data_IF_640109041751
#
_entry.id   IF_640109041751
#
_cell.length_a   1.000
_cell.length_b   1.000
_cell.length_c   1.000
_cell.angle_alpha   90.00
_cell.angle_beta   90.00
_cell.angle_gamma   90.00
#
_symmetry.space_group_name_H-M   'P 1'
#
loop_
_entity.id
_entity.type
_entity.pdbx_description
1 polymer ?
#
# COMPACT_ATOMS: atom_id res chain seq x y z
N UNK A 1 -8.09 -4.45 -28.06
CA UNK A 1 -8.51 -4.67 -26.43
C UNK A 1 -8.63 -3.35 -26.05
N UNK A 2 -9.90 -3.35 -25.65
CA UNK A 2 -10.29 -1.60 -25.30
C UNK A 2 -10.17 -2.10 -23.45
N UNK A 3 -9.34 -0.81 -23.19
CA UNK A 3 -8.94 -0.25 -21.48
C UNK A 3 -10.60 -0.10 -20.84
N UNK A 4 -10.82 -0.82 -20.11
CA UNK A 4 -12.29 0.12 -18.93
C UNK A 4 -12.19 0.80 -19.19
N UNK A 5 -12.78 2.14 -19.11
CA UNK A 5 -12.74 3.46 -19.16
C UNK A 5 -13.08 3.65 -17.59
N UNK A 6 -11.67 4.46 -17.34
CA UNK A 6 -12.02 4.67 -15.98
C UNK A 6 -12.82 5.81 -15.36
N UNK A 7 -13.38 6.20 -14.14
CA UNK A 7 -14.13 7.68 -13.48
C UNK A 7 -12.86 8.37 -13.81
N UNK A 8 -14.03 9.85 -14.74
CA UNK A 8 -13.14 10.83 -14.82
C UNK A 8 -12.62 11.73 -13.92
N UNK A 9 -13.43 11.58 -12.77
CA UNK A 9 -13.52 12.23 -11.50
C UNK A 9 -12.44 11.93 -9.98
N UNK A 10 -11.94 10.48 -10.82
CA UNK A 10 -11.18 10.47 -9.53
C UNK A 10 -9.95 10.87 -9.89
N UNK A 11 -9.20 11.07 -8.61
CA UNK A 11 -7.89 12.47 -8.31
C UNK A 11 -7.16 10.93 -8.52
N UNK A 12 -7.03 10.30 -8.73
CA UNK A 12 -6.00 8.57 -8.46
C UNK A 12 -6.42 7.29 -9.39
N UNK A 13 -5.62 6.81 -10.58
CA UNK A 13 -6.75 5.55 -10.96
C UNK A 13 -5.20 4.72 -11.55
N UNK A 14 -5.46 3.46 -11.81
CA UNK A 14 -4.39 2.73 -11.65
C UNK A 14 -4.92 1.67 -12.62
N UNK A 15 -4.09 1.85 -14.12
CA UNK A 15 -4.03 0.57 -14.99
C UNK A 15 -3.75 -0.24 -14.45
N UNK A 16 -4.37 -1.61 -14.15
CA UNK A 16 -3.83 -3.14 -13.88
C UNK A 16 -3.99 -3.99 -15.21
N UNK A 17 -2.82 -4.75 -15.09
CA UNK A 17 -2.95 -6.29 -15.69
C UNK A 17 -3.05 -7.33 -14.87
N UNK A 18 -4.24 -8.29 -14.77
CA UNK A 18 -4.47 -9.50 -14.02
C UNK A 18 -3.06 -10.01 -13.92
N UNK A 19 -1.96 -10.67 -13.01
CA UNK A 19 -1.56 -11.56 -12.49
C UNK A 19 -1.91 -13.27 -12.50
N UNK A 20 -2.54 -12.98 -11.64
CA UNK A 20 -3.11 -14.09 -10.85
C UNK A 20 -4.46 -13.91 -10.34
N UNK A 21 -5.38 -15.18 -10.18
CA UNK A 21 -6.85 -14.75 -9.66
C UNK A 21 -6.80 -16.15 -8.51
N UNK A 22 -6.86 -15.95 -7.33
CA UNK A 22 -6.98 -16.95 -6.14
C UNK A 22 -8.79 -17.27 -6.00
N UNK A 23 -9.59 -18.24 -6.07
CA UNK A 23 -10.58 -18.32 -5.39
C UNK A 23 -10.46 -18.87 -4.19
N UNK A 24 -11.35 -18.04 -2.64
CA UNK A 24 -11.56 -18.54 -1.56
C UNK A 24 -12.98 -19.89 -1.81
N UNK A 25 -12.98 -20.58 -0.98
CA UNK A 25 -13.71 -21.37 -1.13
C UNK A 25 -14.34 -21.14 0.78
N UNK A 26 -15.52 -21.41 0.96
CA UNK A 26 -16.18 -21.13 2.15
C UNK A 26 -16.26 -23.07 2.65
N UNK A 27 -16.84 -22.80 4.18
CA UNK A 27 -17.23 -24.57 4.65
C UNK A 27 -17.96 -24.87 3.79
N UNK A 28 -18.79 -24.57 3.07
CA UNK A 28 -19.52 -25.72 1.69
C UNK A 28 -18.96 -25.71 0.71
N UNK A 29 -17.27 -25.69 0.92
CA UNK A 29 -16.83 -25.61 -0.50
C UNK A 29 -17.30 -24.57 -1.33
N UNK A 30 -18.42 -23.81 -1.30
CA UNK A 30 -18.88 -22.71 -2.17
C UNK A 30 -17.80 -21.60 -2.50
N UNK A 31 -16.92 -20.98 -3.40
CA UNK A 31 -16.35 -19.98 -3.71
C UNK A 31 -17.52 -18.74 -3.34
N UNK A 32 -16.70 -18.03 -2.28
CA UNK A 32 -17.51 -17.12 -1.41
C UNK A 32 -16.61 -15.68 -1.87
N UNK A 33 -15.03 -15.89 -2.11
CA UNK A 33 -14.64 -14.46 -2.66
C UNK A 33 -13.73 -14.85 -3.52
N UNK A 34 -13.12 -14.18 -4.38
CA UNK A 34 -12.11 -14.28 -5.53
C UNK A 34 -10.94 -13.12 -5.06
N UNK A 35 -9.75 -13.51 -4.99
CA UNK A 35 -8.59 -12.39 -4.51
C UNK A 35 -8.11 -12.37 -5.73
N UNK A 36 -7.84 -10.93 -6.65
CA UNK A 36 -7.02 -10.61 -7.58
C UNK A 36 -5.85 -9.92 -7.24
N UNK A 37 -4.60 -10.83 -7.58
CA UNK A 37 -3.59 -10.03 -7.75
C UNK A 37 -3.25 -9.42 -8.92
N UNK A 38 -2.95 -8.26 -8.86
CA UNK A 38 -2.85 -7.67 -10.36
C UNK A 38 -1.07 -6.78 -10.38
N UNK A 39 -0.74 -6.36 -11.49
CA UNK A 39 -0.14 -5.04 -11.37
C UNK A 39 -0.06 -3.89 -11.95
N UNK A 40 0.24 -3.04 -11.40
CA UNK A 40 -0.33 -1.35 -11.90
C UNK A 40 0.86 -1.50 -13.12
N UNK A 41 0.26 -1.05 -14.12
CA UNK A 41 1.20 -0.69 -15.65
C UNK A 41 1.12 0.40 -15.83
N UNK A 42 -0.20 1.57 -15.47
CA UNK A 42 0.03 2.97 -15.64
C UNK A 42 -0.60 3.69 -14.04
N UNK A 43 -0.02 4.59 -13.52
CA UNK A 43 -0.69 5.47 -12.69
C UNK A 43 -1.27 6.94 -13.61
N UNK A 44 -2.62 7.28 -13.18
CA UNK A 44 -2.95 8.33 -13.23
C UNK A 44 -3.46 9.04 -12.05
N UNK A 45 -2.90 10.50 -11.94
CA UNK A 45 -2.38 10.60 -10.92
C UNK A 45 -3.12 12.66 -11.00
N UNK A 46 -4.19 13.22 -10.95
CA UNK A 46 -4.49 14.07 -10.95
C UNK A 46 -3.06 15.86 -9.77
N UNK A 47 -3.15 16.42 -11.22
CA UNK A 47 -1.93 17.35 -10.85
C UNK A 47 -2.23 18.10 -9.66
N UNK A 48 -3.36 18.78 -9.53
CA UNK A 48 -3.63 19.15 -7.97
C UNK A 48 -2.84 18.29 -6.56
N UNK A 49 -3.06 17.34 -6.58
CA UNK A 49 -2.98 16.38 -5.60
C UNK A 49 -1.24 15.48 -5.71
N UNK A 50 -0.72 15.94 -6.77
CA UNK A 50 1.06 15.90 -6.77
C UNK A 50 1.87 16.35 -6.30
N UNK A 51 2.63 16.33 -5.27
CA UNK A 51 3.91 16.72 -5.02
C UNK A 51 5.36 16.77 -6.18
N UNK A 52 5.40 17.28 -6.84
CA UNK A 52 6.41 17.17 -8.10
C UNK A 52 7.38 17.97 -7.33
N UNK A 53 7.58 18.23 -6.51
CA UNK A 53 8.71 19.08 -6.04
C UNK A 53 10.18 18.09 -6.00
N UNK A 54 10.25 17.29 -6.30
CA UNK A 54 11.05 16.00 -6.44
C UNK A 54 10.46 15.05 -7.45
N UNK A 55 11.04 15.44 -9.18
CA UNK A 55 10.33 14.60 -10.09
C UNK A 55 11.12 13.05 -10.31
N UNK A 56 11.65 12.46 -9.32
CA UNK A 56 12.54 11.16 -9.18
C UNK A 56 11.90 10.85 -8.53
N UNK A 57 11.10 11.31 -7.18
CA UNK A 57 10.17 11.14 -6.60
C UNK A 57 8.75 11.20 -5.88
N UNK A 58 7.82 11.42 -6.92
CA UNK A 58 6.54 12.40 -6.99
C UNK A 58 5.46 11.64 -5.71
N UNK A 59 5.01 12.70 -4.93
CA UNK A 59 4.39 11.53 -4.17
C UNK A 59 2.64 12.50 -4.27
N UNK A 60 2.13 11.83 -3.49
CA UNK A 60 0.52 12.15 -3.06
C UNK A 60 0.64 13.13 -2.14
N UNK A 61 0.08 14.17 -1.98
CA UNK A 61 -0.53 15.09 -0.95
C UNK A 61 -1.94 14.46 -0.29
N UNK A 62 -1.30 14.03 0.67
CA UNK A 62 -2.95 13.20 0.95
C UNK A 62 -3.83 14.45 1.64
N UNK A 63 -3.79 15.65 2.38
CA UNK A 63 -3.95 16.26 2.80
C UNK A 63 -5.44 16.99 1.70
N UNK A 64 -4.88 16.83 0.32
CA UNK A 64 -5.64 17.31 -0.70
C UNK A 64 -6.12 16.23 -1.57
N UNK A 65 -5.67 14.95 -1.40
CA UNK A 65 -6.18 13.78 -1.98
C UNK A 65 -7.74 13.31 -1.24
N UNK A 66 -7.45 13.56 -0.23
CA UNK A 66 -8.80 13.50 1.01
C UNK A 66 -9.33 11.99 0.86
N UNK A 67 -8.58 10.80 1.10
CA UNK A 67 -9.05 9.20 0.68
C UNK A 67 -10.19 8.77 1.48
N UNK A 68 -11.87 8.55 0.94
CA UNK A 68 -12.73 7.74 1.56
C UNK A 68 -12.35 6.48 2.69
N UNK A 69 -12.43 6.22 3.18
CA UNK A 69 -12.26 4.67 3.69
C UNK A 69 -13.97 3.86 4.31
N UNK A 70 -13.47 2.81 4.13
CA UNK A 70 -14.81 1.81 4.12
C UNK A 70 -14.91 1.43 5.78
N UNK A 71 -15.51 1.42 6.22
CA UNK A 71 -16.06 0.99 8.18
C UNK A 71 -17.10 0.14 8.11
N UNK A 72 -17.41 -0.77 9.43
CA UNK A 72 -18.62 -1.61 9.29
C UNK A 72 -20.17 -1.06 8.54
N UNK A 73 -20.46 -1.64 8.55
CA UNK A 73 -21.90 -1.60 7.61
C UNK A 73 -21.67 -0.07 6.39
N UNK A 74 -22.57 0.84 6.51
CA UNK A 74 -22.44 1.57 5.61
C UNK A 74 -21.84 2.92 6.30
N UNK A 75 -20.85 2.51 6.97
CA UNK A 75 -20.24 3.86 7.48
C UNK A 75 -18.91 4.08 6.89
N UNK A 76 -18.37 5.16 6.68
CA UNK A 76 -17.23 5.78 6.06
C UNK A 76 -16.12 6.71 6.60
N UNK A 77 -15.46 6.82 6.87
CA UNK A 77 -14.42 7.58 7.30
C UNK A 77 -13.90 8.17 6.01
N UNK A 78 -13.09 9.99 6.83
CA UNK A 78 -12.39 10.52 6.23
C UNK A 78 -10.63 10.75 6.98
N UNK A 79 -9.85 10.71 5.70
CA UNK A 79 -8.83 11.23 6.37
C UNK A 79 -8.35 12.48 6.84
N UNK A 80 -8.66 13.03 8.18
CA UNK A 80 -9.06 14.38 9.09
C UNK A 80 -7.72 14.43 9.43
N UNK A 81 -6.83 13.61 9.55
CA UNK A 81 -5.03 14.43 10.07
C UNK A 81 -4.26 13.44 9.12
N UNK A 82 -2.84 13.73 9.18
CA UNK A 82 -1.52 12.94 9.56
C UNK A 82 -0.64 13.14 10.26
N UNK A 83 0.16 12.20 10.11
CA UNK A 83 1.44 12.86 11.05
C UNK A 83 2.40 11.90 10.56
N UNK A 84 3.59 12.81 10.87
CA UNK A 84 5.11 11.24 10.55
C UNK A 84 5.49 11.10 11.76
N UNK A 85 6.18 9.76 11.48
CA UNK A 85 6.28 9.03 12.92
C UNK A 85 8.06 8.60 11.85
N UNK A 86 8.91 8.69 12.33
CA UNK A 86 10.08 8.06 11.93
C UNK A 86 10.15 6.30 12.25
N UNK A 87 11.01 5.70 11.49
CA UNK A 87 10.98 4.02 11.60
C UNK A 87 11.77 4.24 13.11
N UNK A 88 11.39 3.24 13.98
CA UNK A 88 12.64 3.00 15.33
C UNK A 88 13.88 2.13 15.09
N UNK A 89 14.59 3.29 15.43
CA UNK A 89 16.27 2.91 14.88
C UNK A 89 16.18 1.38 16.23
N UNK A 90 16.31 0.06 15.95
CA UNK A 90 17.29 -0.67 16.70
C UNK A 90 18.90 -0.33 17.18
N UNK A 91 18.85 0.24 18.40
CA UNK A 91 20.69 0.17 18.97
C UNK A 91 20.92 -1.33 18.38
N UNK A 92 21.89 -1.45 17.46
CA UNK A 92 23.12 -2.63 17.50
C UNK A 92 23.36 -3.14 18.92
N UNK A 93 22.97 -4.63 18.99
CA UNK A 93 23.35 -5.41 20.10
C UNK A 93 24.85 -5.21 20.32
N UNK A 94 24.98 -5.05 21.99
CA UNK A 94 26.49 -4.79 22.25
C UNK A 94 27.46 -5.77 21.67
N UNK A 95 28.76 -5.34 21.05
CA UNK A 95 29.52 -6.43 20.75
C UNK A 95 29.48 -7.19 21.44
N UNK A 96 29.59 -8.85 21.32
CA UNK A 96 29.59 -9.74 22.38
C UNK A 96 31.51 -9.52 22.84
N UNK A 97 31.34 -9.70 23.99
CA UNK A 97 32.45 -9.58 24.69
C UNK A 97 34.03 -10.65 24.04
N UNK A 98 34.74 -10.08 23.65
CA UNK A 98 35.73 -11.17 23.08
C UNK A 98 36.50 -12.32 24.07
N UNK A 99 36.04 -12.54 25.01
CA UNK A 99 36.60 -13.77 26.41
C UNK A 99 35.46 -15.10 26.33
N UNK A 100 35.39 -15.60 25.48
CA UNK A 100 34.71 -16.64 25.32
C UNK A 100 35.39 -17.79 24.34
N UNK A 101 37.19 -17.25 24.08
CA UNK A 101 37.89 -18.83 23.60
C UNK A 101 39.02 -18.25 24.36
N UNK A 102 38.71 -19.53 25.39
CA UNK A 102 39.68 -20.49 26.13
C UNK A 102 39.24 -21.11 27.72
N UNK A 103 38.53 -22.32 26.66
CA UNK A 103 38.19 -23.45 27.91
C UNK A 103 38.10 -24.90 26.88
N UNK A 104 39.01 -25.32 26.40
CA UNK A 104 39.32 -26.70 25.66
C UNK A 104 40.85 -27.16 26.12
N UNK A 105 40.68 -28.29 27.39
CA UNK A 105 42.17 -28.34 27.18
C UNK A 105 41.81 -30.50 27.22
#
# INVERSE_FOLDING_TARGET
>A
QTMPSGVGEAAVQMECRLRHSYDLHGANDAVTTTVFIVEVVLFYVHEHILDNTKPERPRVKLEEFRPVSRLGGNTYGLTSRVFDRARPKVEAPPASDPKSASLDK
#
